data_IF_137074856203
#
_entry.id   IF_137074856203
#
_cell.length_a   1.000
_cell.length_b   1.000
_cell.length_c   1.000
_cell.angle_alpha   90.00
_cell.angle_beta   90.00
_cell.angle_gamma   90.00
#
_symmetry.space_group_name_H-M   'P 1'
#
loop_
_entity.id
_entity.type
_entity.pdbx_description
1 polymer ?
#
# COMPACT_ATOMS: atom_id res chain seq x y z
N UNK A 1 17.25 5.39 -0.70
CA UNK A 1 16.84 4.42 -1.34
C UNK A 1 16.55 3.53 -2.48
N UNK A 2 17.80 2.43 -2.47
CA UNK A 2 18.12 1.97 -3.86
C UNK A 2 16.97 1.53 -5.06
N UNK A 3 15.84 1.76 -4.27
CA UNK A 3 14.39 1.21 -4.92
C UNK A 3 13.78 2.02 -5.54
N UNK A 4 13.63 2.97 -4.86
CA UNK A 4 12.98 4.32 -5.99
C UNK A 4 13.24 4.25 -7.12
N UNK A 5 12.68 4.31 -8.30
CA UNK A 5 13.43 4.88 -9.75
C UNK A 5 11.99 6.24 -10.16
N UNK A 6 11.10 6.70 -9.51
CA UNK A 6 10.88 8.08 -9.55
C UNK A 6 10.13 8.62 -8.78
N UNK A 7 9.92 10.11 -8.97
CA UNK A 7 10.10 10.75 -7.91
C UNK A 7 8.61 11.90 -8.22
N UNK A 8 8.16 12.26 -7.35
CA UNK A 8 7.38 13.99 -7.16
C UNK A 8 8.28 14.76 -6.82
N UNK A 9 8.41 16.00 -7.18
CA UNK A 9 9.24 16.86 -6.84
C UNK A 9 8.38 18.49 -6.70
N UNK A 10 8.48 19.00 -5.47
CA UNK A 10 7.85 19.91 -5.13
C UNK A 10 8.50 20.92 -4.29
N UNK A 11 8.44 22.49 -5.02
CA UNK A 11 9.24 23.56 -4.95
C UNK A 11 8.50 24.58 -3.96
N UNK A 12 9.55 24.41 -2.80
CA UNK A 12 8.54 25.65 -1.58
C UNK A 12 9.66 26.31 -1.58
N UNK A 13 9.37 27.23 -2.32
CA UNK A 13 10.82 28.63 -1.97
C UNK A 13 12.07 28.30 -2.90
N UNK A 14 12.90 27.76 -2.27
CA UNK A 14 14.52 27.33 -2.24
C UNK A 14 14.33 25.86 -2.16
N UNK A 15 13.37 25.46 -1.21
CA UNK A 15 13.62 24.46 -0.98
C UNK A 15 12.86 23.23 -1.93
N UNK A 16 12.74 21.82 -1.94
CA UNK A 16 12.68 20.45 -2.75
C UNK A 16 12.61 19.82 -2.25
N UNK A 17 10.92 19.88 -2.01
CA UNK A 17 10.65 18.33 -1.27
C UNK A 17 10.48 16.99 -2.52
N UNK A 18 11.04 16.03 -2.12
CA UNK A 18 11.06 15.05 -2.89
C UNK A 18 10.47 13.69 -2.56
N UNK A 19 9.16 13.13 -2.96
CA UNK A 19 8.88 12.27 -2.82
C UNK A 19 8.72 11.03 -3.27
N UNK A 20 8.39 9.64 -3.30
CA UNK A 20 8.53 8.73 -3.95
C UNK A 20 6.87 9.31 -4.80
N UNK A 21 7.01 8.84 -6.19
CA UNK A 21 5.79 9.19 -6.97
C UNK A 21 4.86 7.77 -7.10
N UNK A 22 3.48 7.81 -7.07
CA UNK A 22 2.78 6.49 -7.62
C UNK A 22 2.06 6.47 -5.76
N UNK A 23 2.31 6.59 -4.84
CA UNK A 23 2.23 6.16 -3.68
C UNK A 23 1.25 6.45 -3.05
N UNK A 24 -0.09 7.82 -3.39
CA UNK A 24 -0.92 7.60 -2.88
C UNK A 24 -2.37 7.13 -3.37
N UNK A 25 -3.39 6.86 -2.31
CA UNK A 25 -4.18 5.86 -1.89
C UNK A 25 -5.14 6.27 -3.07
N UNK A 26 -5.24 7.63 -3.77
CA UNK A 26 -6.34 7.72 -4.58
C UNK A 26 -5.75 7.02 -5.61
N UNK A 27 -4.11 6.86 -6.50
CA UNK A 27 -3.76 6.09 -7.74
C UNK A 27 -3.65 5.03 -7.04
N UNK A 28 -3.66 4.26 -5.91
CA UNK A 28 -3.66 2.76 -5.75
C UNK A 28 -5.30 2.56 -6.12
N UNK A 29 -6.13 2.97 -5.63
CA UNK A 29 -8.13 2.63 -5.66
C UNK A 29 -7.99 2.88 -6.94
N UNK A 30 -7.68 3.62 -7.95
CA UNK A 30 -8.12 3.87 -9.40
C UNK A 30 -6.90 3.17 -10.41
N UNK A 31 -6.02 2.27 -9.79
CA UNK A 31 -5.27 1.48 -10.11
C UNK A 31 -6.11 0.48 -10.66
N UNK A 32 -5.27 -0.77 -11.28
CA UNK A 32 -5.20 -2.00 -11.39
C UNK A 32 -6.51 -2.68 -10.75
N UNK A 33 -7.52 -3.46 -10.88
CA UNK A 33 -8.21 -4.15 -9.84
C UNK A 33 -7.28 -5.54 -9.81
N UNK A 34 -8.12 -6.29 -8.32
CA UNK A 34 -7.26 -7.79 -8.32
C UNK A 34 -8.26 -8.43 -9.75
N UNK A 35 -8.06 -9.71 -9.39
CA UNK A 35 -9.15 -10.52 -10.49
C UNK A 35 -10.12 -10.75 -9.85
N UNK A 36 -11.20 -11.66 -10.29
CA UNK A 36 -12.59 -11.20 -9.65
C UNK A 36 -12.25 -12.93 -8.62
N UNK A 37 -12.08 -13.56 -9.07
CA UNK A 37 -11.56 -14.84 -7.64
C UNK A 37 -10.50 -14.23 -6.47
N UNK A 38 -10.44 -13.47 -6.75
CA UNK A 38 -8.71 -12.86 -5.48
C UNK A 38 -9.57 -13.01 -4.27
N UNK A 39 -9.06 -14.03 -3.27
CA UNK A 39 -9.67 -14.18 -2.17
C UNK A 39 -10.93 -14.70 -1.95
N UNK A 40 -12.02 -15.48 -3.30
CA UNK A 40 -13.17 -15.56 -2.85
C UNK A 40 -13.76 -16.13 -1.54
N UNK A 41 -12.71 -17.28 -0.85
CA UNK A 41 -13.10 -17.24 0.69
C UNK A 41 -11.69 -16.96 0.98
N UNK A 42 -12.01 -16.63 2.43
CA UNK A 42 -10.89 -16.65 3.69
C UNK A 42 -11.01 -17.92 4.43
N UNK A 43 -9.89 -18.12 4.45
CA UNK A 43 -9.58 -19.78 5.19
C UNK A 43 -9.19 -19.31 6.59
N UNK A 44 -10.18 -18.39 7.31
CA UNK A 44 -10.34 -18.27 8.46
C UNK A 44 -10.23 -19.89 9.61
N UNK A 45 -9.38 -20.12 10.67
CA UNK A 45 -9.59 -20.75 11.32
C UNK A 45 -10.65 -20.99 12.60
N UNK A 46 -11.03 -21.59 13.18
CA UNK A 46 -12.07 -21.40 13.88
C UNK A 46 -11.31 -20.77 15.43
N UNK A 47 -11.95 -19.99 16.43
CA UNK A 47 -11.53 -19.36 17.67
C UNK A 47 -10.22 -20.87 18.21
N UNK A 48 -9.49 -20.56 18.77
CA UNK A 48 -8.24 -21.04 19.16
C UNK A 48 -8.28 -21.40 21.16
N UNK A 49 -8.44 -21.93 21.62
CA UNK A 49 -8.44 -21.95 22.96
C UNK A 49 -6.79 -21.74 23.41
N UNK A 50 -6.64 -20.93 24.38
CA UNK A 50 -5.47 -20.73 25.06
C UNK A 50 -5.64 -21.29 26.77
N UNK A 51 -4.32 -21.83 27.11
CA UNK A 51 -4.07 -21.97 28.18
C UNK A 51 -4.66 -20.99 29.05
N UNK A 52 -5.39 -21.39 30.51
CA UNK A 52 -5.84 -20.36 31.86
C UNK A 52 -4.81 -19.90 32.15
N UNK A 53 -4.32 -18.83 33.14
CA UNK A 53 -3.20 -18.40 33.85
C UNK A 53 -3.15 -19.34 34.90
#
# INVERSE_FOLDING_TARGET
PENVKRVEVIAVGRTRIITPAGESWDEWFDGNNVSADFMDNREQPSVQERESF
#
